data_IF_242044858121
#
_entry.id   IF_242044858121
#
_cell.length_a   1.000
_cell.length_b   1.000
_cell.length_c   1.000
_cell.angle_alpha   90.00
_cell.angle_beta   90.00
_cell.angle_gamma   90.00
#
_symmetry.space_group_name_H-M   'P 1'
#
loop_
_entity.id
_entity.type
_entity.pdbx_description
1 polymer ?
#
# COMPACT_ATOMS: atom_id res chain seq x y z
N UNK A 1 16.52 0.27 18.72
CA UNK A 1 16.08 1.21 17.89
C UNK A 1 14.48 0.29 18.19
N UNK A 2 13.40 0.88 18.44
CA UNK A 2 12.26 0.65 18.55
C UNK A 2 11.53 -0.20 17.34
N UNK A 3 11.05 -0.89 17.43
CA UNK A 3 10.51 -1.86 15.79
C UNK A 3 9.34 -0.65 15.53
N UNK A 4 9.62 -0.62 13.95
CA UNK A 4 9.18 0.55 13.04
C UNK A 4 7.36 -0.13 12.64
N UNK A 5 6.26 0.48 12.83
CA UNK A 5 5.42 0.53 12.23
C UNK A 5 4.74 -0.40 11.26
N UNK A 6 3.80 -0.80 11.16
CA UNK A 6 3.31 -0.58 9.24
C UNK A 6 2.08 -0.18 8.72
N UNK A 7 1.70 0.06 7.39
CA UNK A 7 1.13 1.51 7.11
C UNK A 7 0.35 0.46 6.03
N UNK A 8 -0.91 0.79 6.13
CA UNK A 8 -1.67 1.11 4.59
C UNK A 8 -2.11 2.17 3.97
N UNK A 9 -1.91 2.54 3.13
CA UNK A 9 -2.10 4.03 2.77
C UNK A 9 -3.26 4.00 1.56
N UNK A 10 -4.29 4.39 1.90
CA UNK A 10 -5.71 4.80 0.67
C UNK A 10 -4.97 5.34 -0.32
N UNK A 11 -4.29 5.46 -1.45
CA UNK A 11 -3.53 6.12 -2.38
C UNK A 11 -4.49 7.70 -3.54
N UNK A 12 -5.53 6.67 -3.75
CA UNK A 12 -6.66 7.28 -4.16
C UNK A 12 -5.86 7.86 -5.84
N UNK A 13 -6.23 8.95 -6.17
CA UNK A 13 -5.74 9.61 -7.36
C UNK A 13 -4.03 10.43 -7.45
N UNK A 14 -3.60 9.71 -8.56
CA UNK A 14 -2.39 10.73 -8.74
C UNK A 14 -2.54 11.87 -8.41
N UNK A 15 -3.35 12.82 -8.60
CA UNK A 15 -3.44 14.01 -8.10
C UNK A 15 -3.16 14.57 -6.74
N UNK A 16 -3.12 13.58 -6.13
CA UNK A 16 -3.03 14.07 -4.45
C UNK A 16 -1.78 13.56 -4.07
N UNK A 17 -0.53 13.60 -5.33
CA UNK A 17 0.54 14.08 -5.44
C UNK A 17 1.12 15.24 -5.43
N UNK A 18 0.31 16.06 -5.96
CA UNK A 18 0.61 17.62 -6.31
C UNK A 18 -0.28 18.46 -5.96
N UNK A 19 -1.36 18.18 -5.04
CA UNK A 19 -2.42 18.98 -4.71
C UNK A 19 -2.40 18.93 -3.15
N UNK A 20 -2.85 19.88 -2.23
CA UNK A 20 -1.96 20.40 -1.27
C UNK A 20 -3.75 20.17 -0.77
N UNK A 21 -4.36 18.93 -0.05
CA UNK A 21 -5.82 18.46 0.62
C UNK A 21 -5.13 17.92 1.56
N UNK A 22 -6.61 17.37 2.41
CA UNK A 22 -6.34 16.63 3.70
C UNK A 22 -5.85 15.49 3.72
N UNK A 23 -5.44 14.76 2.86
CA UNK A 23 -5.25 13.36 2.47
C UNK A 23 -3.46 13.50 2.27
N UNK A 24 -2.91 14.54 1.22
CA UNK A 24 -1.70 14.61 1.60
C UNK A 24 -0.91 15.10 2.64
N UNK A 25 -1.80 16.32 2.65
CA UNK A 25 -1.31 16.80 4.41
C UNK A 25 -0.94 15.78 5.73
N UNK A 26 -1.79 14.83 5.69
CA UNK A 26 -2.04 13.67 7.08
C UNK A 26 -0.81 12.92 6.40
N UNK A 27 -0.72 12.57 5.31
CA UNK A 27 0.94 11.72 4.86
C UNK A 27 2.03 12.52 5.15
N UNK A 28 2.10 13.67 5.39
CA UNK A 28 3.31 14.52 5.36
C UNK A 28 3.12 14.40 6.73
N UNK A 29 1.96 14.62 8.12
CA UNK A 29 2.24 14.50 9.31
C UNK A 29 3.04 13.46 9.67
N UNK A 30 2.23 12.57 9.17
CA UNK A 30 2.91 11.03 9.38
C UNK A 30 3.92 10.45 8.96
N UNK A 31 4.89 11.04 8.16
CA UNK A 31 6.13 11.00 7.52
C UNK A 31 7.03 11.93 8.72
N UNK A 32 6.35 12.91 9.85
CA UNK A 32 7.20 13.82 10.40
C UNK A 32 7.43 12.91 11.93
N UNK A 33 5.97 12.51 12.28
CA UNK A 33 6.01 11.51 13.54
C UNK A 33 6.50 10.33 13.85
N UNK A 34 6.47 9.76 12.53
CA UNK A 34 6.76 8.47 12.73
C UNK A 34 8.61 8.67 12.85
N UNK A 35 9.14 7.68 13.88
CA UNK A 35 10.18 7.16 13.58
C UNK A 35 11.20 7.02 12.29
N UNK A 36 12.10 8.03 11.92
CA UNK A 36 12.71 7.86 10.80
C UNK A 36 13.33 6.36 10.11
N UNK A 37 13.25 5.87 9.01
CA UNK A 37 13.21 4.35 8.68
C UNK A 37 14.38 4.28 7.73
N UNK A 38 15.25 3.41 8.11
CA UNK A 38 16.58 2.81 7.00
C UNK A 38 16.01 2.44 5.45
N UNK A 39 15.07 2.23 5.58
CA UNK A 39 14.15 2.13 3.75
C UNK A 39 12.76 1.78 3.92
N UNK A 40 11.98 1.97 3.04
CA UNK A 40 10.76 1.21 3.30
C UNK A 40 10.50 0.07 2.00
N UNK A 41 9.98 -0.29 3.02
CA UNK A 41 9.53 -1.89 1.49
C UNK A 41 8.10 -1.35 1.24
N UNK A 42 8.00 -1.00 0.18
CA UNK A 42 6.63 -0.69 -0.50
C UNK A 42 6.03 -2.01 -1.20
N UNK A 43 4.62 -2.23 -0.72
CA UNK A 43 3.62 -3.42 -1.70
C UNK A 43 2.69 -2.26 -2.35
N UNK A 44 2.83 -1.59 -3.34
CA UNK A 44 2.00 -1.51 -4.76
C UNK A 44 0.53 -2.07 -5.08
N UNK A 45 -0.14 -1.11 -5.47
CA UNK A 45 -1.33 -2.20 -5.93
C UNK A 45 -1.16 -1.91 -7.83
N UNK A 46 -0.03 -0.82 -7.76
CA UNK A 46 0.05 -1.01 -9.43
C UNK A 46 1.16 -1.61 -10.13
N UNK A 47 2.00 -2.52 -9.48
CA UNK A 47 2.51 -3.47 -9.60
C UNK A 47 2.40 -5.19 -9.47
N UNK A 48 1.54 -5.48 -10.42
CA UNK A 48 1.04 -7.32 -10.39
C UNK A 48 1.85 -7.78 -11.29
N UNK A 49 2.16 -8.83 -10.68
CA UNK A 49 2.90 -9.77 -11.68
C UNK A 49 2.29 -11.45 -11.40
N UNK A 50 2.42 -12.61 -12.49
CA UNK A 50 2.16 -13.82 -12.45
C UNK A 50 2.66 -14.78 -12.75
N UNK A 51 3.41 -15.77 -11.56
CA UNK A 51 3.40 -17.09 -11.47
C UNK A 51 4.92 -17.06 -10.73
N UNK A 52 5.03 -15.75 -10.33
CA UNK A 52 5.66 -15.48 -9.10
C UNK A 52 6.03 -13.92 -8.87
N UNK A 53 6.44 -13.58 -7.51
CA UNK A 53 6.35 -12.41 -6.93
C UNK A 53 8.11 -11.42 -7.71
N UNK A 54 7.89 -10.28 -7.43
CA UNK A 54 8.94 -9.69 -7.99
C UNK A 54 9.15 -8.62 -6.82
N UNK A 55 10.71 -8.47 -6.86
CA UNK A 55 11.19 -7.41 -6.03
C UNK A 55 11.79 -6.34 -6.60
N UNK A 56 11.95 -4.94 -6.48
CA UNK A 56 12.75 -4.06 -7.26
C UNK A 56 14.24 -4.05 -6.56
N UNK A 57 15.11 -4.65 -7.28
CA UNK A 57 16.69 -4.46 -7.09
C UNK A 57 17.20 -3.56 -7.93
N UNK A 58 17.14 -2.38 -8.46
CA UNK A 58 17.41 -1.33 -8.88
C UNK A 58 18.51 -0.49 -7.53
N UNK A 59 19.82 0.12 -8.00
CA UNK A 59 20.06 0.79 -7.34
C UNK A 59 19.53 2.45 -7.13
N UNK A 60 18.71 2.88 -8.24
CA UNK A 60 18.25 4.09 -8.82
C UNK A 60 17.05 4.06 -9.60
N UNK A 61 15.63 3.55 -8.39
CA UNK A 61 14.82 3.37 -9.60
C UNK A 61 14.30 4.63 -10.19
N UNK A 62 13.94 4.37 -11.27
CA UNK A 62 13.00 5.83 -11.91
C UNK A 62 11.90 6.10 -11.41
N UNK A 63 11.06 7.29 -11.78
CA UNK A 63 9.38 7.72 -11.57
C UNK A 63 8.89 7.25 -12.50
N UNK A 64 8.10 6.45 -12.38
CA UNK A 64 7.23 5.34 -13.71
C UNK A 64 5.91 6.57 -13.60
N UNK A 65 5.45 6.93 -14.51
CA UNK A 65 3.87 7.57 -14.84
C UNK A 65 3.15 6.58 -15.16
N UNK A 66 2.37 5.97 -14.69
CA UNK A 66 1.83 4.44 -14.80
C UNK A 66 -0.03 5.08 -15.24
N UNK A 67 -0.21 6.39 -15.48
CA UNK A 67 -1.12 6.83 -15.08
C UNK A 67 -1.44 7.59 -16.37
N UNK A 68 -3.16 7.82 -16.92
CA UNK A 68 -3.19 8.88 -18.27
C UNK A 68 -4.06 10.03 -18.04
N UNK A 69 -4.38 10.59 -19.03
CA UNK A 69 -5.50 11.75 -18.68
C UNK A 69 -5.50 12.97 -17.93
N UNK A 70 -4.07 12.71 -17.10
CA UNK A 70 -3.56 14.16 -15.85
C UNK A 70 -2.96 15.30 -16.40
N UNK A 71 -3.07 16.47 -15.38
CA UNK A 71 -1.80 17.60 -16.40
C UNK A 71 -0.59 17.20 -16.47
N UNK A 72 -0.08 17.88 -17.47
CA UNK A 72 1.48 17.94 -17.52
C UNK A 72 2.12 17.69 -16.13
N UNK A 73 2.07 19.00 -15.30
CA UNK A 73 2.36 18.80 -13.91
C UNK A 73 2.57 18.21 -13.46
N UNK A 74 1.91 16.84 -13.05
CA UNK A 74 1.75 15.36 -12.49
C UNK A 74 3.11 14.85 -13.26
N UNK A 75 3.08 14.92 -14.82
CA UNK A 75 4.07 14.24 -15.42
C UNK A 75 5.53 14.45 -15.40
N UNK A 76 5.71 15.93 -15.14
CA UNK A 76 6.50 16.39 -14.45
C UNK A 76 7.43 16.30 -13.37
N UNK A 77 6.69 15.34 -12.72
CA UNK A 77 7.10 15.17 -11.15
C UNK A 77 8.11 13.98 -11.42
N UNK A 78 9.56 14.24 -10.67
CA UNK A 78 10.62 13.28 -10.13
C UNK A 78 10.44 12.64 -8.44
N UNK A 79 10.32 11.73 -8.50
CA UNK A 79 10.98 11.48 -7.12
C UNK A 79 12.32 10.56 -6.93
N UNK A 80 13.26 10.58 -6.92
CA UNK A 80 14.36 10.07 -7.13
C UNK A 80 15.10 9.74 -5.78
N UNK A 81 13.83 8.63 -4.93
CA UNK A 81 14.58 7.71 -3.89
C UNK A 81 15.47 7.25 -4.69
N UNK A 82 16.92 6.48 -3.83
CA UNK A 82 17.50 5.67 -3.33
C UNK A 82 16.66 4.30 -3.72
N UNK A 83 17.28 2.83 -4.42
CA UNK A 83 17.06 1.56 -4.01
C UNK A 83 17.75 0.91 -3.09
N UNK A 84 17.61 0.15 -2.49
CA UNK A 84 17.90 -0.83 -1.89
C UNK A 84 18.16 -2.10 -2.28
N UNK A 85 19.25 -2.85 -3.08
CA UNK A 85 19.77 -4.11 -3.53
C UNK A 85 19.92 -5.41 -2.27
N UNK A 86 20.26 -4.78 -1.26
CA UNK A 86 20.52 -5.79 -0.23
C UNK A 86 19.14 -5.95 0.61
N UNK A 87 18.07 -4.70 0.51
CA UNK A 87 16.86 -5.09 1.42
C UNK A 87 16.26 -5.97 0.42
N UNK A 88 16.31 -6.10 -1.22
CA UNK A 88 15.31 -6.29 -2.01
C UNK A 88 15.80 -8.33 -1.92
N UNK A 89 17.10 -8.58 -1.92
CA UNK A 89 17.73 -9.87 -1.46
C UNK A 89 16.99 -10.26 -0.26
N UNK A 90 17.08 -9.48 0.57
CA UNK A 90 17.05 -10.11 1.99
C UNK A 90 15.27 -10.18 1.76
N UNK A 91 14.36 -9.80 1.62
CA UNK A 91 12.47 -10.06 0.76
C UNK A 91 12.72 -11.35 0.28
N UNK A 92 13.23 -11.22 -0.62
CA UNK A 92 13.32 -12.23 -1.53
C UNK A 92 14.07 -13.88 -0.45
N UNK A 93 14.97 -13.64 0.51
CA UNK A 93 15.23 -14.63 1.47
C UNK A 93 14.04 -15.02 2.75
N UNK A 94 13.17 -14.02 2.57
CA UNK A 94 12.30 -14.06 3.91
C UNK A 94 11.02 -15.02 3.18
N UNK A 95 10.66 -14.68 1.62
CA UNK A 95 9.75 -15.08 1.76
C UNK A 95 10.42 -16.34 0.70
N UNK A 96 11.41 -17.36 0.86
CA UNK A 96 11.59 -18.68 0.82
C UNK A 96 10.66 -19.19 1.04
N UNK A 97 10.30 -20.88 1.02
CA UNK A 97 10.72 -21.47 -0.79
C UNK A 97 9.90 -20.61 -1.73
N UNK A 98 9.02 -20.01 -1.59
CA UNK A 98 8.48 -18.48 -2.67
C UNK A 98 9.57 -18.23 -3.56
N UNK A 99 9.47 -18.32 -4.88
CA UNK A 99 10.17 -17.67 -5.63
C UNK A 99 9.92 -16.14 -5.76
N UNK A 100 11.10 -15.55 -5.38
CA UNK A 100 11.39 -13.64 -5.75
C UNK A 100 11.79 -13.71 -6.78
N UNK A 101 11.58 -12.75 -7.86
CA UNK A 101 12.48 -12.07 -9.37
C UNK A 101 12.85 -11.50 -8.58
N UNK A 102 14.21 -10.96 -8.70
CA UNK A 102 14.81 -9.83 -8.58
C UNK A 102 15.35 -8.76 -9.44
N UNK A 103 14.07 -7.60 -9.72
CA UNK A 103 14.41 -6.91 -11.22
C UNK A 103 15.12 -5.73 -11.16
N UNK A 104 16.18 -5.86 -11.86
CA UNK A 104 17.23 -4.86 -11.36
C UNK A 104 16.77 -3.91 -11.95
N UNK A 105 15.85 -2.83 -12.83
CA UNK A 105 15.28 -1.97 -13.89
C UNK A 105 14.15 -1.45 -13.02
N UNK A 106 13.45 -1.91 -11.90
CA UNK A 106 12.25 -1.63 -12.15
C UNK A 106 11.80 -0.17 -11.41
N UNK A 107 11.32 0.66 -11.50
CA UNK A 107 11.02 2.21 -11.20
C UNK A 107 10.16 1.86 -10.27
N UNK A 108 9.44 3.31 -9.60
CA UNK A 108 8.82 3.49 -8.64
C UNK A 108 7.25 3.79 -9.27
N UNK A 109 6.29 3.08 -8.88
CA UNK A 109 5.09 3.71 -9.45
C UNK A 109 4.09 4.55 -8.63
N UNK A 110 3.58 5.17 -9.17
CA UNK A 110 2.84 6.26 -8.55
C UNK A 110 2.01 5.72 -6.99
N UNK A 111 1.57 4.72 -7.14
CA UNK A 111 1.34 4.01 -6.07
C UNK A 111 1.95 4.24 -4.79
N UNK A 112 3.51 3.72 -5.40
CA UNK A 112 4.98 4.52 -4.35
C UNK A 112 4.93 5.82 -4.05
N UNK A 113 5.44 6.40 -5.14
CA UNK A 113 5.71 7.59 -5.25
C UNK A 113 5.27 8.77 -4.59
N UNK A 114 3.89 8.42 -5.13
CA UNK A 114 3.19 9.78 -5.08
C UNK A 114 2.16 9.85 -3.39
N UNK A 115 2.74 8.84 -2.41
CA UNK A 115 2.48 8.87 -0.91
C UNK A 115 3.82 8.78 -0.69
N UNK A 116 4.43 8.89 -1.09
CA UNK A 116 6.09 8.87 -0.18
C UNK A 116 6.36 10.38 -0.33
N UNK A 117 6.19 10.96 -1.89
CA UNK A 117 6.95 12.66 -1.91
C UNK A 117 5.75 13.18 -0.84
N UNK A 118 4.44 13.36 -0.19
CA UNK A 118 4.54 14.50 0.57
C UNK A 118 4.85 13.54 2.04
N UNK A 119 5.06 12.27 2.24
CA UNK A 119 5.54 11.71 3.58
C UNK A 119 7.10 11.56 4.13
N UNK A 120 8.05 11.83 2.58
CA UNK A 120 9.41 11.74 2.39
C UNK A 120 9.79 13.30 1.46
N UNK A 121 9.46 14.07 1.63
CA UNK A 121 9.84 15.33 0.54
C UNK A 121 11.54 15.39 -0.12
N UNK A 122 12.35 15.27 1.01
CA UNK A 122 13.36 14.72 0.16
C UNK A 122 13.66 13.68 -0.27
N UNK A 123 13.34 12.60 -0.61
CA UNK A 123 13.53 11.46 -1.43
C UNK A 123 15.01 10.51 -0.97
N UNK A 124 15.24 10.70 0.20
CA UNK A 124 16.27 10.20 0.86
C UNK A 124 16.25 9.13 1.79
N UNK A 125 15.23 8.60 1.50
CA UNK A 125 14.73 7.14 2.35
C UNK A 125 14.71 5.96 1.40
N UNK A 126 15.51 4.90 0.97
CA UNK A 126 15.81 3.94 0.36
C UNK A 126 14.00 3.51 -0.04
N UNK A 127 14.19 3.22 -1.48
CA UNK A 127 12.71 2.22 -1.16
C UNK A 127 12.90 1.49 -2.26
N UNK A 128 12.25 -0.13 -1.97
CA UNK A 128 12.31 -1.22 -2.86
C UNK A 128 10.89 -1.33 -2.85
N UNK A 129 10.23 -2.23 -3.96
CA UNK A 129 8.76 -2.48 -4.15
C UNK A 129 9.10 -3.81 -4.18
N UNK A 130 7.70 -4.34 -3.77
CA UNK A 130 7.48 -6.07 -3.75
C UNK A 130 6.07 -6.06 -4.50
N UNK A 131 6.27 -6.80 -5.58
CA UNK A 131 4.86 -7.35 -6.64
C UNK A 131 3.74 -7.57 -6.13
N UNK A 132 2.55 -7.88 -6.64
CA UNK A 132 1.57 -9.21 -6.58
C UNK A 132 1.18 -9.48 -7.12
N UNK A 133 1.56 -11.08 -6.61
CA UNK A 133 1.83 -11.84 -7.62
C UNK A 133 0.17 -12.57 -7.68
N UNK A 134 -0.29 -12.42 -9.04
CA UNK A 134 -1.83 -12.10 -9.09
C UNK A 134 -2.15 -14.14 -9.34
N UNK A 135 -1.30 -14.86 -9.41
CA UNK A 135 -1.44 -16.07 -9.37
C UNK A 135 -1.75 -17.31 -8.03
N UNK A 136 -1.53 -16.44 -6.93
CA UNK A 136 -1.31 -16.66 -5.34
C UNK A 136 -3.06 -16.24 -5.07
N UNK A 137 -3.78 -17.38 -3.69
CA UNK A 137 -4.78 -16.85 -3.23
C UNK A 137 -4.21 -15.88 -2.59
N UNK A 138 -5.32 -14.85 -1.86
CA UNK A 138 -5.39 -14.17 -1.17
C UNK A 138 -4.78 -13.83 0.41
N UNK A 139 -5.10 -15.69 0.50
CA UNK A 139 -4.16 -15.94 2.00
C UNK A 139 -2.72 -15.87 2.34
N UNK A 140 -2.16 -16.40 0.56
CA UNK A 140 -0.98 -16.01 0.87
C UNK A 140 -0.42 -15.03 0.62
N UNK A 141 -1.04 -13.39 0.29
CA UNK A 141 -0.10 -12.19 0.46
C UNK A 141 -0.39 -11.79 2.12
N UNK A 142 -1.82 -12.39 2.49
CA UNK A 142 -1.15 -12.09 4.09
C UNK A 142 -0.25 -12.61 4.93
N UNK A 143 -0.10 -14.31 4.64
CA UNK A 143 1.27 -14.63 4.73
C UNK A 143 2.90 -14.34 4.38
N UNK A 144 2.49 -13.76 3.52
CA UNK A 144 3.97 -13.34 3.29
C UNK A 144 3.79 -12.16 3.60
N UNK A 145 3.01 -11.14 4.13
CA UNK A 145 3.02 -9.78 5.16
C UNK A 145 3.89 -10.33 6.43
N UNK A 146 3.58 -11.74 7.06
CA UNK A 146 3.70 -12.59 8.01
C UNK A 146 4.79 -12.69 8.23
N UNK A 147 5.71 -13.14 7.00
CA UNK A 147 7.13 -13.64 6.80
C UNK A 147 7.63 -11.85 6.78
N UNK A 148 7.54 -11.28 6.48
CA UNK A 148 8.26 -9.63 6.39
C UNK A 148 8.03 -9.15 7.55
N UNK A 149 7.39 -9.55 8.11
CA UNK A 149 7.32 -8.59 9.98
C UNK A 149 8.54 -8.59 10.51
N UNK A 150 9.35 -9.24 10.38
CA UNK A 150 10.87 -9.18 10.62
C UNK A 150 11.87 -8.12 10.40
N UNK A 151 11.24 -7.33 9.12
CA UNK A 151 11.86 -6.51 8.33
C UNK A 151 11.91 -5.09 9.43
N UNK A 152 10.51 -5.15 10.27
CA UNK A 152 10.20 -3.96 11.22
C UNK A 152 11.29 -3.82 12.29
N UNK A 153 12.07 -4.95 12.49
CA UNK A 153 12.99 -5.22 14.02
C UNK A 153 14.32 -4.89 12.95
N UNK A 154 14.63 -4.76 11.81
CA UNK A 154 15.38 -4.24 10.91
C UNK A 154 15.72 -2.87 10.59
N UNK A 155 14.33 -2.48 10.86
CA UNK A 155 14.61 -0.31 11.09
C UNK A 155 14.10 -0.12 9.39
N UNK A 156 13.27 -1.16 9.01
CA UNK A 156 12.34 -0.93 7.95
C UNK A 156 10.55 -0.71 7.74
N UNK A 157 10.35 0.73 7.39
CA UNK A 157 9.21 0.74 7.07
C UNK A 157 8.20 -0.19 6.04
N UNK A 158 7.39 -1.14 6.72
CA UNK A 158 6.65 -1.41 5.72
C UNK A 158 5.22 -0.98 5.29
N UNK A 159 5.16 -0.88 3.96
CA UNK A 159 4.02 0.10 3.31
C UNK A 159 3.24 -0.89 2.77
N UNK A 160 1.90 -0.72 2.73
CA UNK A 160 0.81 -1.17 1.70
C UNK A 160 0.00 0.08 1.11
N UNK A 161 0.22 0.03 -0.32
CA UNK A 161 -0.20 1.19 -0.60
C UNK A 161 -1.75 0.83 -2.03
N UNK A 162 -2.54 1.58 -1.75
CA UNK A 162 -3.97 0.54 -2.40
C UNK A 162 -5.30 1.48 -1.85
N UNK A 163 -6.18 0.78 -1.79
CA UNK A 163 -7.55 0.76 -1.50
C UNK A 163 -8.40 0.08 -0.86
N UNK A 164 -9.48 0.72 0.28
CA UNK A 164 -10.14 -0.56 0.99
C UNK A 164 -10.92 -0.91 0.06
N UNK A 165 -11.72 0.23 -0.48
CA UNK A 165 -12.78 0.11 -1.40
C UNK A 165 -12.57 0.86 -2.72
N UNK A 166 -11.96 0.13 -4.23
CA UNK A 166 -11.70 1.03 -5.17
C UNK A 166 -12.72 0.42 -6.86
N UNK A 167 -13.67 1.52 -6.57
CA UNK A 167 -14.23 0.84 -8.16
C UNK A 167 -14.28 1.92 -8.83
N UNK A 168 -13.21 2.62 -9.70
CA UNK A 168 -13.59 3.43 -10.71
C UNK A 168 -15.10 2.74 -11.95
N UNK A 169 -15.51 2.12 -11.86
CA UNK A 169 -16.51 2.53 -12.99
C UNK A 169 -17.68 2.45 -12.04
N UNK A 170 -17.65 2.83 -10.64
CA UNK A 170 -18.53 2.93 -10.09
C UNK A 170 -18.84 4.61 -9.19
N UNK A 171 -17.78 4.85 -9.69
CA UNK A 171 -17.18 6.46 -9.31
C UNK A 171 -17.54 7.47 -10.22
N UNK A 172 -18.71 8.44 -9.40
CA UNK A 172 -19.07 9.63 -10.07
C UNK A 172 -18.22 11.15 -9.50
N UNK A 173 -17.35 11.44 -10.33
CA UNK A 173 -16.12 12.75 -10.04
C UNK A 173 -17.24 14.06 -9.79
N UNK A 174 -18.03 14.03 -10.17
CA UNK A 174 -18.64 14.81 -10.23
C UNK A 174 -19.61 15.18 -9.04
N UNK A 175 -19.91 14.45 -8.68
CA UNK A 175 -20.99 13.78 -7.52
C UNK A 175 -20.32 12.98 -6.35
N UNK A 176 -18.99 13.44 -5.65
CA UNK A 176 -18.06 12.65 -4.90
C UNK A 176 -18.86 12.20 -3.58
N UNK A 177 -20.32 11.51 -3.11
CA UNK A 177 -20.52 11.23 -2.33
C UNK A 177 -20.24 10.00 -2.20
N UNK A 178 -19.83 9.35 -1.09
CA UNK A 178 -19.30 7.83 -1.34
C UNK A 178 -21.17 6.87 -1.34
N UNK A 179 -21.40 5.71 -1.96
CA UNK A 179 -22.25 4.82 -2.35
C UNK A 179 -22.14 4.26 -1.23
N UNK A 180 -23.73 4.43 -0.67
CA UNK A 180 -24.02 3.74 0.57
C UNK A 180 -23.02 1.88 1.17
N UNK A 181 -22.91 1.44 -0.11
CA UNK A 181 -22.32 0.12 -0.35
C UNK A 181 -21.04 -0.06 -0.18
N UNK A 182 -19.69 1.02 -0.16
CA UNK A 182 -18.63 1.47 -0.17
C UNK A 182 -18.32 2.08 1.50
N UNK A 183 -19.21 2.85 1.77
CA UNK A 183 -19.28 2.98 3.01
C UNK A 183 -19.35 2.13 4.24
N UNK A 184 -20.44 1.15 4.00
CA UNK A 184 -20.82 -0.07 4.48
C UNK A 184 -19.96 -1.00 4.89
N UNK A 185 -18.86 -1.19 3.41
CA UNK A 185 -17.76 -2.23 3.15
C UNK A 185 -16.77 -1.49 4.27
N UNK A 186 -16.30 -0.46 4.41
CA UNK A 186 -15.08 0.31 4.80
C UNK A 186 -15.11 0.18 6.40
N UNK A 187 -16.66 0.40 6.77
CA UNK A 187 -16.91 -0.06 8.20
C UNK A 187 -16.66 -1.16 8.92
N UNK A 188 -17.12 -2.19 7.78
CA UNK A 188 -17.11 -3.84 7.95
C UNK A 188 -15.76 -3.83 7.83
N UNK A 189 -14.82 -3.38 7.40
CA UNK A 189 -13.68 -3.53 7.57
C UNK A 189 -12.90 -3.25 8.26
N UNK A 190 -13.06 -2.14 8.88
CA UNK A 190 -12.11 -1.46 9.96
C UNK A 190 -12.65 -2.10 11.34
N UNK A 191 -13.95 -2.55 11.67
CA UNK A 191 -14.44 -3.16 12.75
C UNK A 191 -13.69 -4.87 12.79
N UNK A 192 -13.54 -5.41 11.61
CA UNK A 192 -12.86 -6.45 11.66
C UNK A 192 -11.22 -6.07 11.78
N UNK A 193 -11.04 -5.35 11.21
CA UNK A 193 -9.55 -5.04 11.53
C UNK A 193 -9.25 -4.84 13.09
N UNK A 194 -10.16 -3.53 13.74
CA UNK A 194 -9.85 -3.24 15.25
C UNK A 194 -10.54 -4.74 15.73
N UNK A 195 -11.09 -5.75 15.55
CA UNK A 195 -10.90 -7.05 16.34
C UNK A 195 -9.67 -8.31 16.28
N UNK A 196 -9.15 -7.65 15.17
CA UNK A 196 -8.00 -8.66 15.10
C UNK A 196 -8.51 -10.25 14.17
N UNK A 197 -9.86 -9.97 13.59
CA UNK A 197 -10.82 -10.75 12.86
C UNK A 197 -10.17 -10.73 11.37
N UNK A 198 -8.84 -11.26 10.83
CA UNK A 198 -8.21 -11.14 10.03
C UNK A 198 -8.93 -12.21 9.00
N UNK A 199 -9.27 -13.06 9.19
CA UNK A 199 -9.71 -14.75 7.86
C UNK A 199 -11.25 -13.81 7.59
N UNK A 200 -11.84 -13.58 7.78
CA UNK A 200 -13.03 -12.44 6.68
C UNK A 200 -12.29 -11.72 6.12
N UNK A 201 -11.27 -11.36 6.32
CA UNK A 201 -10.58 -9.85 5.67
C UNK A 201 -9.91 -10.51 4.07
N UNK A 202 -8.84 -11.70 4.58
CA UNK A 202 -8.64 -12.26 3.94
C UNK A 202 -9.47 -13.36 2.72
N UNK A 203 -10.66 -13.61 3.15
CA UNK A 203 -11.72 -13.98 2.50
C UNK A 203 -12.66 -13.30 1.98
N UNK A 204 -12.55 -12.22 1.52
CA UNK A 204 -13.32 -10.79 1.32
C UNK A 204 -14.63 -11.09 0.89
N UNK A 205 -14.65 -12.06 -0.21
CA UNK A 205 -16.07 -12.70 -1.07
C UNK A 205 -17.20 -13.06 -0.18
N UNK A 206 -16.25 -13.72 1.21
CA UNK A 206 -17.47 -14.11 2.47
C UNK A 206 -18.36 -12.91 2.58
N UNK A 207 -17.49 -11.64 2.78
CA UNK A 207 -18.43 -10.80 3.33
C UNK A 207 -19.93 -9.70 2.43
N UNK A 208 -19.69 -10.34 1.23
CA UNK A 208 -21.11 -10.37 0.65
C UNK A 208 -20.89 -9.71 -0.46
N UNK A 209 -21.94 -8.86 -1.23
CA UNK A 209 -22.00 -7.99 -1.90
C UNK A 209 -21.48 -6.66 -2.06
N UNK A 210 -21.19 -6.41 -1.08
CA UNK A 210 -21.12 -4.72 -0.78
C UNK A 210 -19.24 -4.73 -0.76
N UNK A 211 -18.35 -5.77 -0.30
CA UNK A 211 -17.46 -6.59 -0.93
C UNK A 211 -16.92 -6.49 -2.50
N UNK A 212 -17.68 -7.62 -2.65
CA UNK A 212 -17.75 -7.69 -3.68
C UNK A 212 -17.92 -6.48 -5.03
N UNK A 213 -18.13 -5.90 -4.76
CA UNK A 213 -18.37 -4.86 -5.50
C UNK A 213 -17.71 -3.37 -5.52
N UNK A 214 -17.10 -2.66 -3.89
CA UNK A 214 -15.66 -2.71 -3.45
C UNK A 214 -14.19 -3.09 -4.22
N UNK A 215 -14.13 -4.22 -3.90
CA UNK A 215 -13.02 -5.10 -4.38
C UNK A 215 -13.18 -5.84 -5.47
N UNK A 216 -13.03 -5.25 -6.79
CA UNK A 216 -13.36 -5.24 -8.30
C UNK A 216 -12.41 -6.43 -8.74
N UNK A 217 -11.23 -6.58 -8.87
CA UNK A 217 -10.02 -6.69 -9.34
C UNK A 217 -9.31 -7.41 -8.32
N UNK A 218 -9.32 -6.90 -6.70
CA UNK A 218 -8.49 -7.27 -5.74
C UNK A 218 -7.03 -6.50 -5.70
N UNK A 219 -6.33 -5.87 -7.21
CA UNK A 219 -5.01 -5.41 -6.61
C UNK A 219 -5.31 -4.13 -5.84
N UNK A 220 -5.29 -3.19 -5.78
CA UNK A 220 -5.71 -2.13 -4.38
C UNK A 220 -6.04 -2.61 -3.28
N UNK A 221 -6.87 -3.89 -3.17
CA UNK A 221 -6.74 -4.56 -1.57
C UNK A 221 -6.03 -5.40 -1.11
N UNK A 222 -5.11 -6.08 -1.91
CA UNK A 222 -4.48 -7.26 -1.88
C UNK A 222 -3.18 -5.98 -0.61
N UNK A 223 -2.77 -4.72 -1.08
CA UNK A 223 -1.20 -4.43 -0.18
C UNK A 223 -1.78 -4.60 1.58
N UNK A 224 -3.39 -4.83 2.00
CA UNK A 224 -4.02 -4.50 2.68
C UNK A 224 -3.53 -5.80 3.93
N UNK A 225 -4.11 -7.11 3.42
CA UNK A 225 -3.39 -7.89 3.53
C UNK A 225 -1.98 -8.22 4.29
N UNK A 226 -0.97 -7.64 3.20
CA UNK A 226 0.26 -7.83 3.55
C UNK A 226 0.24 -6.82 4.71
N UNK A 227 -0.24 -5.46 5.07
CA UNK A 227 -0.15 -5.17 6.34
C UNK A 227 -0.82 -5.71 7.92
N UNK A 228 -2.03 -6.45 7.54
CA UNK A 228 -2.15 -6.75 8.38
C UNK A 228 -1.51 -8.36 9.17
N UNK A 229 -1.20 -9.42 7.57
CA UNK A 229 -0.31 -10.55 8.03
C UNK A 229 0.99 -9.75 8.78
N UNK A 230 1.63 -8.51 8.78
CA UNK A 230 2.90 -7.95 9.21
C UNK A 230 2.63 -7.81 11.04
N UNK A 231 1.02 -7.38 11.08
CA UNK A 231 0.68 -7.47 12.95
C UNK A 231 1.32 -8.44 13.97
N UNK A 232 1.65 -7.88 14.84
CA UNK A 232 1.97 -8.76 15.76
C UNK A 232 1.31 -8.68 16.93
N UNK A 233 1.00 -9.94 17.81
CA UNK A 233 0.17 -9.96 18.98
C UNK A 233 -0.12 -8.71 19.75
N UNK A 234 -0.72 -8.06 19.99
CA UNK A 234 -1.26 -6.87 21.35
C UNK A 234 -0.72 -5.58 20.66
N UNK A 235 -0.39 -5.53 19.51
CA UNK A 235 0.05 -3.96 18.94
C UNK A 235 -0.98 -3.74 18.54
N UNK A 236 -1.53 -1.82 18.67
CA UNK A 236 -2.26 -1.20 18.32
C UNK A 236 -2.68 -1.27 17.28
N UNK A 237 -4.31 -0.96 16.87
CA UNK A 237 -4.36 -0.27 15.50
C UNK A 237 -4.63 0.83 15.35
N UNK A 238 -5.02 1.44 14.87
CA UNK A 238 -5.35 2.80 14.43
C UNK A 238 -5.47 3.22 13.01
N UNK A 239 -6.62 4.17 12.67
CA UNK A 239 -6.86 4.83 11.10
C UNK A 239 -6.91 6.18 10.94
N UNK A 240 -6.46 6.99 9.54
CA UNK A 240 -6.04 7.82 8.95
C UNK A 240 -6.69 7.99 7.87
N UNK A 241 -6.80 9.15 7.98
CA UNK A 241 -7.51 9.83 6.31
C UNK A 241 -8.57 8.86 5.90
N UNK A 242 -9.20 8.72 7.03
CA UNK A 242 -10.36 7.82 7.36
C UNK A 242 -11.55 8.52 6.37
N UNK A 243 -11.33 8.09 5.39
CA UNK A 243 -12.85 9.02 4.38
C UNK A 243 -13.08 8.14 3.30
N UNK A 244 -14.02 8.22 2.84
CA UNK A 244 -14.44 7.57 1.36
C UNK A 244 -15.43 8.63 0.19
N UNK A 245 -14.40 8.80 -0.38
CA UNK A 245 -14.17 9.64 -1.75
C UNK A 245 -15.32 8.37 -2.72
N UNK A 246 -16.10 9.20 -3.36
CA UNK A 246 -17.28 8.71 -4.69
C UNK A 246 -16.81 7.34 -4.26
N UNK A 247 -16.20 6.02 -4.82
CA UNK A 247 -16.09 4.64 -4.63
C UNK A 247 -14.73 3.91 -4.45
N UNK A 248 -13.86 4.88 -3.85
CA UNK A 248 -12.90 5.35 -3.24
C UNK A 248 -12.18 5.49 -1.52
N UNK A 249 -11.81 4.29 -0.84
CA UNK A 249 -11.31 4.51 0.34
C UNK A 249 -10.03 5.17 0.53
N UNK A 250 -9.94 6.16 1.48
CA UNK A 250 -8.70 7.36 1.70
C UNK A 250 -8.06 6.36 3.02
N UNK A 251 -8.79 5.57 3.70
CA UNK A 251 -8.66 4.98 4.40
C UNK A 251 -7.43 4.51 5.09
N UNK A 252 -6.03 5.19 5.75
CA UNK A 252 -5.26 4.15 6.24
C UNK A 252 -5.56 4.03 7.29
N UNK A 253 -4.33 2.51 7.48
CA UNK A 253 -4.12 1.70 8.73
C UNK A 253 -2.59 1.69 9.20
N UNK A 254 -3.02 2.03 10.51
CA UNK A 254 -1.32 1.75 11.31
C UNK A 254 -1.22 0.41 11.88
N UNK A 255 -0.30 -0.12 11.80
CA UNK A 255 -0.31 -1.23 13.13
C UNK A 255 1.27 -0.60 14.01
N UNK A 256 1.25 -0.70 15.25
CA UNK A 256 2.41 -0.53 16.12
C UNK A 256 2.86 0.84 15.99
#
# INVERSE_FOLDING_TARGET
>A
MSRMPVLFLGHGSPMNAIEDNAWSRDWARLGRDLPRPKAVLMVSAHWETRGASAVSASAAPETIHDFGGFPQALFDVQYRAPGDPALAARVAELLSPDPVVQHPTRGLDHGAWGVLRPMYPEADVPVVQLSLDRGRPDRWHYEAGRRLAALRDEGVLIIGSGDIVHNLRAADFRRPEAPDWADRFNETAKRLILAGDHDPLIDWRSLGPDAEISINSAEHYLPLLYVLGAQEPGESVSFFTDDVFAAISMTGVKVG
#
